data_IF_991026781561
#
_entry.id   IF_991026781561
#
_cell.length_a   1.000
_cell.length_b   1.000
_cell.length_c   1.000
_cell.angle_alpha   90.00
_cell.angle_beta   90.00
_cell.angle_gamma   90.00
#
_symmetry.space_group_name_H-M   'P 1'
#
loop_
_entity.id
_entity.type
_entity.pdbx_description
1 polymer ?
#
# COMPACT_ATOMS: atom_id res chain seq x y z
N UNK A 1 -8.00 17.43 -2.14
CA UNK A 1 -7.36 18.09 -3.32
C UNK A 1 -6.49 16.85 -3.91
N UNK A 2 -5.90 16.80 -5.38
CA UNK A 2 -5.18 15.77 -5.21
C UNK A 2 -4.01 15.83 -5.10
N UNK A 3 -3.30 16.62 -4.87
CA UNK A 3 -2.27 16.98 -4.09
C UNK A 3 -2.34 16.75 -2.91
N UNK A 4 -3.36 16.68 -1.91
CA UNK A 4 -3.17 16.18 -0.39
C UNK A 4 -3.96 14.65 -0.57
N UNK A 5 -4.26 14.09 -1.31
CA UNK A 5 -4.62 12.79 -1.60
C UNK A 5 -3.48 12.32 -1.86
N UNK A 6 -2.56 12.37 -2.59
CA UNK A 6 -1.26 12.22 -3.10
C UNK A 6 0.18 12.58 -2.43
N UNK A 7 -0.31 13.76 -0.98
CA UNK A 7 0.46 14.35 -0.25
C UNK A 7 1.17 13.43 0.46
N UNK A 8 1.34 12.48 0.97
CA UNK A 8 1.41 11.47 2.13
C UNK A 8 2.68 10.87 1.53
N UNK A 9 3.60 10.94 1.92
CA UNK A 9 5.14 10.37 1.58
C UNK A 9 5.14 9.17 1.53
N UNK A 10 6.22 8.44 0.75
CA UNK A 10 6.36 7.41 0.93
C UNK A 10 7.00 6.72 2.07
N UNK A 11 7.24 7.49 2.93
CA UNK A 11 7.33 6.97 4.93
C UNK A 11 6.28 6.61 5.27
N UNK A 12 5.03 7.73 4.89
CA UNK A 12 3.62 7.53 5.56
C UNK A 12 3.37 6.28 5.22
N UNK A 13 3.26 6.12 3.55
CA UNK A 13 2.49 4.73 3.23
C UNK A 13 3.05 3.43 3.40
N UNK A 14 4.62 3.54 4.00
CA UNK A 14 5.23 2.29 3.97
C UNK A 14 5.03 1.85 5.75
N UNK A 15 4.92 2.66 6.28
CA UNK A 15 4.36 2.91 7.85
C UNK A 15 2.57 2.08 7.74
N UNK A 16 2.05 2.50 7.25
CA UNK A 16 0.82 2.55 6.85
C UNK A 16 -0.04 1.36 6.50
N UNK A 17 1.57 0.70 5.53
CA UNK A 17 1.01 -0.87 5.48
C UNK A 17 1.80 -1.57 6.11
N UNK A 18 2.85 -1.17 7.26
CA UNK A 18 2.80 -2.40 8.06
C UNK A 18 1.85 -2.56 8.99
N UNK A 19 0.76 -1.56 9.61
CA UNK A 19 -0.12 -1.68 10.36
C UNK A 19 -1.04 -2.22 9.41
N UNK A 20 -1.39 -2.31 8.38
CA UNK A 20 -2.27 -2.73 7.30
C UNK A 20 -2.11 -4.39 7.33
N UNK A 21 -0.68 -4.48 7.01
CA UNK A 21 -0.55 -5.92 7.12
C UNK A 21 -0.29 -6.92 8.48
N UNK A 22 -0.40 -5.98 9.57
CA UNK A 22 -0.69 -6.78 10.46
C UNK A 22 0.62 -6.12 11.83
N UNK A 23 1.21 -5.20 11.49
CA UNK A 23 2.42 -4.98 12.14
C UNK A 23 2.95 -5.96 12.73
N UNK A 24 3.88 -5.99 14.15
CA UNK A 24 4.33 -6.90 14.59
C UNK A 24 4.12 -8.30 14.65
N UNK A 25 2.65 -8.29 14.36
CA UNK A 25 1.79 -9.81 14.35
C UNK A 25 1.60 -10.11 12.80
N UNK A 26 2.19 -9.63 11.96
CA UNK A 26 1.99 -10.14 10.56
C UNK A 26 3.10 -11.09 10.59
N UNK A 27 2.30 -12.91 9.49
CA UNK A 27 3.16 -13.20 9.54
C UNK A 27 3.97 -13.58 8.10
N UNK A 28 3.44 -12.29 7.27
CA UNK A 28 4.62 -11.86 6.21
C UNK A 28 4.50 -10.32 6.87
N UNK A 29 6.02 -9.82 6.96
CA UNK A 29 6.26 -7.84 7.19
C UNK A 29 5.84 -7.35 5.80
N UNK A 30 5.04 -6.56 6.11
CA UNK A 30 4.78 -5.89 5.21
C UNK A 30 3.80 -6.38 3.80
N UNK A 31 3.48 -7.66 4.07
CA UNK A 31 2.37 -8.66 3.37
C UNK A 31 3.79 -9.20 2.16
N UNK A 32 4.63 -9.47 2.67
CA UNK A 32 5.73 -9.63 1.40
C UNK A 32 6.07 -11.12 1.01
N UNK A 33 5.41 -11.84 0.76
CA UNK A 33 5.09 -13.20 0.42
C UNK A 33 6.61 -13.36 -0.87
N UNK A 34 6.98 -12.29 -1.73
CA UNK A 34 7.44 -13.17 -3.30
C UNK A 34 8.82 -13.53 -3.15
N UNK A 35 9.37 -12.55 -2.13
CA UNK A 35 10.36 -12.70 -2.07
C UNK A 35 11.08 -12.98 -0.37
N UNK A 36 12.46 -13.33 -0.53
CA UNK A 36 12.48 -13.61 0.88
C UNK A 36 13.62 -12.36 1.57
N UNK A 37 13.48 -11.90 3.02
CA UNK A 37 13.84 -10.85 3.42
C UNK A 37 14.78 -11.43 4.49
N UNK A 38 15.81 -10.81 5.19
CA UNK A 38 16.78 -11.29 6.14
C UNK A 38 16.15 -10.95 7.42
N UNK A 39 15.54 -10.11 7.66
CA UNK A 39 14.96 -8.87 8.79
C UNK A 39 13.98 -8.01 8.29
N UNK A 40 13.74 -7.08 9.37
CA UNK A 40 12.32 -6.20 9.21
C UNK A 40 13.07 -5.11 8.45
N UNK A 41 14.17 -4.77 8.52
CA UNK A 41 14.77 -3.32 7.97
C UNK A 41 14.99 -4.11 6.11
N UNK A 42 15.05 -5.35 6.25
CA UNK A 42 15.22 -5.64 4.37
C UNK A 42 13.47 -5.65 3.78
N UNK A 43 12.62 -5.89 4.65
CA UNK A 43 11.23 -6.27 4.26
C UNK A 43 10.89 -4.65 4.38
N UNK A 44 11.07 -3.89 4.90
CA UNK A 44 10.94 -2.42 4.67
C UNK A 44 11.35 -1.53 3.66
N UNK A 45 12.80 -2.26 3.20
CA UNK A 45 13.40 -1.44 1.73
C UNK A 45 12.45 -2.22 1.15
N UNK A 46 12.36 -3.38 0.76
CA UNK A 46 11.55 -3.46 -0.23
C UNK A 46 10.24 -3.46 -0.49
N UNK A 47 9.62 -2.79 0.80
CA UNK A 47 8.50 -2.24 0.66
C UNK A 47 8.18 -0.84 -0.01
N UNK A 48 9.16 -0.01 0.18
CA UNK A 48 9.80 1.35 0.20
C UNK A 48 9.92 1.44 -1.59
N UNK A 49 10.55 0.10 -1.84
CA UNK A 49 11.22 0.28 -3.34
C UNK A 49 9.82 -0.23 -4.42
N UNK A 50 8.95 -0.84 -3.47
CA UNK A 50 7.61 -1.07 -4.31
C UNK A 50 6.46 0.27 -4.11
N UNK A 51 6.64 1.14 -3.43
CA UNK A 51 5.67 2.16 -3.22
C UNK A 51 6.09 3.44 -4.22
N UNK A 52 8.02 3.46 -4.14
CA UNK A 52 8.23 4.19 -5.22
C UNK A 52 8.13 4.01 -6.79
N UNK A 53 8.21 3.10 -7.16
CA UNK A 53 8.08 1.74 -8.11
C UNK A 53 6.62 2.16 -8.95
N UNK A 54 5.74 2.14 -7.86
CA UNK A 54 4.27 2.22 -8.19
C UNK A 54 3.90 3.64 -8.03
N UNK A 55 4.61 4.34 -7.70
CA UNK A 55 4.13 5.77 -7.44
C UNK A 55 4.62 6.75 -8.82
N UNK A 56 5.99 5.68 -9.45
CA UNK A 56 6.37 6.31 -10.59
C UNK A 56 5.38 5.89 -11.84
N UNK A 57 5.46 4.28 -11.70
CA UNK A 57 4.22 3.74 -12.96
C UNK A 57 2.97 4.59 -13.03
N UNK A 58 2.77 5.16 -11.80
CA UNK A 58 1.19 5.72 -11.49
C UNK A 58 1.26 6.85 -12.72
N UNK A 59 2.45 7.84 -12.33
CA UNK A 59 2.61 8.99 -12.89
C UNK A 59 2.86 8.69 -14.56
N UNK A 60 3.52 7.53 -15.07
CA UNK A 60 3.57 6.94 -16.30
C UNK A 60 2.50 6.60 -17.12
N UNK A 61 1.42 5.83 -16.44
CA UNK A 61 0.28 6.01 -17.38
C UNK A 61 -1.06 5.14 -16.04
N UNK A 62 -0.68 4.56 -15.06
CA UNK A 62 -1.83 3.93 -13.75
C UNK A 62 -2.39 5.41 -13.36
N UNK A 63 -2.36 6.20 -14.02
CA UNK A 63 -3.18 7.43 -13.33
C UNK A 63 -4.63 7.55 -14.64
N UNK A 64 -4.53 6.83 -15.83
CA UNK A 64 -5.50 7.09 -16.86
C UNK A 64 -6.32 5.48 -16.65
N UNK A 65 -6.18 4.59 -15.88
CA UNK A 65 -6.93 4.03 -15.38
C UNK A 65 -7.28 3.68 -13.35
N UNK A 66 -6.76 4.71 -13.01
CA UNK A 66 -7.12 5.08 -11.93
C UNK A 66 -7.39 6.63 -11.33
N UNK A 67 -8.26 6.87 -10.25
CA UNK A 67 -8.77 8.58 -10.16
C UNK A 67 -7.20 8.86 -9.11
N UNK A 68 -6.95 7.63 -8.44
CA UNK A 68 -5.85 8.06 -7.29
C UNK A 68 -4.67 7.25 -7.63
N UNK A 69 -3.20 7.91 -6.45
CA UNK A 69 -1.96 6.90 -6.81
C UNK A 69 -2.46 5.83 -5.57
N UNK A 70 -3.04 5.66 -4.59
CA UNK A 70 -3.79 4.77 -3.79
C UNK A 70 -4.60 3.78 -4.29
N UNK A 71 -5.37 3.99 -4.83
CA UNK A 71 -6.11 2.67 -5.48
C UNK A 71 -5.33 2.05 -6.44
N UNK A 72 -4.45 2.78 -7.72
CA UNK A 72 -3.51 2.08 -8.22
C UNK A 72 -2.32 1.17 -7.12
N UNK A 73 -2.23 1.84 -6.21
CA UNK A 73 -1.02 1.17 -5.19
C UNK A 73 -1.67 -0.18 -4.66
N UNK A 74 -3.13 -0.50 -4.15
CA UNK A 74 -4.06 -1.38 -3.82
C UNK A 74 -4.17 -2.38 -4.82
N UNK A 75 -4.32 -1.72 -6.27
CA UNK A 75 -4.67 -3.21 -7.49
C UNK A 75 -2.95 -3.68 -7.41
N UNK A 76 -2.21 -3.10 -7.43
CA UNK A 76 -0.72 -4.01 -7.66
C UNK A 76 -0.39 -4.25 -6.13
N UNK A 77 -0.62 -3.82 -5.26
CA UNK A 77 0.15 -4.48 -3.96
C UNK A 77 -1.04 -5.60 -3.81
N UNK A 78 -2.82 -5.53 -3.87
CA UNK A 78 -3.71 -6.77 -3.38
C UNK A 78 -4.40 -6.90 -4.75
N UNK A 79 -3.62 -7.80 -5.92
CA UNK A 79 -4.72 -7.55 -7.25
C UNK A 79 -6.04 -7.58 -7.07
N UNK A 80 -6.91 -6.71 -7.91
CA UNK A 80 -8.16 -7.57 -8.03
C UNK A 80 -8.48 -7.42 -9.14
N UNK A 81 -7.72 -8.30 -10.42
CA UNK A 81 -8.09 -8.32 -11.69
C UNK A 81 -8.47 -9.76 -11.65
N UNK A 82 -9.52 -9.65 -12.96
CA UNK A 82 -9.99 -10.64 -13.58
C UNK A 82 -10.65 -11.58 -12.48
N UNK A 83 -10.40 -12.93 -12.33
CA UNK A 83 -10.90 -13.81 -11.63
C UNK A 83 -10.94 -14.09 -10.46
N UNK A 84 -10.52 -13.23 -9.46
CA UNK A 84 -10.68 -13.35 -8.50
C UNK A 84 -11.87 -13.79 -7.68
N UNK A 85 -11.95 -14.17 -6.69
CA UNK A 85 -13.55 -14.24 -6.20
C UNK A 85 -13.99 -13.23 -5.43
N UNK A 86 -15.48 -13.55 -5.51
CA UNK A 86 -16.22 -12.28 -4.44
C UNK A 86 -16.11 -11.83 -3.13
N UNK A 87 -14.71 -12.64 -2.56
CA UNK A 87 -14.61 -12.36 -0.94
C UNK A 87 -12.86 -12.03 -1.43
N UNK A 88 -12.34 -12.01 -2.05
CA UNK A 88 -10.90 -11.69 -2.47
C UNK A 88 -11.17 -10.20 -3.33
N UNK A 89 -12.18 -10.17 -3.59
CA UNK A 89 -12.35 -8.76 -4.21
C UNK A 89 -12.46 -7.56 -2.76
N UNK A 90 -13.33 -8.34 -2.19
CA UNK A 90 -13.87 -7.60 -0.71
C UNK A 90 -12.48 -7.50 0.27
N UNK A 91 -11.70 -8.41 -0.06
CA UNK A 91 -10.22 -8.34 1.21
C UNK A 91 -10.06 -6.95 0.37
N UNK A 92 -9.39 -6.95 -0.72
CA UNK A 92 -8.78 -5.78 -1.44
C UNK A 92 -8.94 -4.22 -1.22
N UNK A 93 -10.54 -4.44 -1.10
CA UNK A 93 -11.44 -2.93 -1.28
C UNK A 93 -10.91 -3.00 0.59
N UNK A 94 -11.44 -3.57 1.05
CA UNK A 94 -10.78 -3.52 2.49
C UNK A 94 -9.35 -3.42 2.74
N UNK A 95 -8.70 -3.95 2.51
CA UNK A 95 -7.16 -3.15 2.29
C UNK A 95 -6.52 -1.66 2.00
N UNK A 96 -7.28 -1.43 0.75
CA UNK A 96 -7.18 0.11 0.99
C UNK A 96 -7.93 0.84 1.40
N UNK A 97 -9.06 0.43 2.05
CA UNK A 97 -9.79 1.22 3.46
C UNK A 97 -9.24 1.19 4.54
N UNK A 98 -8.00 0.52 5.03
CA UNK A 98 -7.15 0.10 6.15
C UNK A 98 -6.10 0.88 5.71
N UNK A 99 -5.50 0.74 4.60
CA UNK A 99 -4.42 1.87 4.48
C UNK A 99 -4.73 2.98 4.70
N UNK A 100 -5.71 4.13 3.86
CA UNK A 100 -6.19 5.31 4.20
C UNK A 100 -6.30 5.36 6.30
N UNK A 101 -7.28 4.26 6.38
CA UNK A 101 -7.18 4.73 7.87
C UNK A 101 -5.86 4.98 8.76
N UNK A 102 -5.05 4.35 8.22
CA UNK A 102 -3.49 4.15 9.28
C UNK A 102 -3.19 5.33 8.88
N UNK A 103 -2.95 5.48 7.35
CA UNK A 103 -2.75 7.07 6.73
C UNK A 103 -3.06 8.01 7.73
N UNK A 104 -4.28 8.26 7.88
CA UNK A 104 -5.08 9.21 8.34
C UNK A 104 -5.01 9.56 10.05
N UNK A 105 -4.81 8.17 10.86
CA UNK A 105 -4.08 8.12 12.01
C UNK A 105 -2.88 8.53 12.60
N UNK A 106 -1.93 8.36 11.72
CA UNK A 106 0.17 8.65 11.48
C UNK A 106 -0.50 10.32 11.59
N UNK A 107 -1.21 10.96 10.83
CA UNK A 107 -1.25 12.49 10.68
C UNK A 107 -1.65 12.41 11.70
N UNK A 108 -2.71 12.73 12.04
CA UNK A 108 -3.32 12.90 14.00
C UNK A 108 -2.40 13.19 14.96
N UNK A 109 -1.39 11.84 14.62
CA UNK A 109 -0.04 11.30 15.52
C UNK A 109 0.88 12.18 15.65
N UNK A 110 1.18 13.38 14.05
CA UNK A 110 2.12 13.87 14.19
C UNK A 110 1.76 15.28 14.29
N UNK A 111 0.66 15.77 14.73
CA UNK A 111 0.27 16.43 15.83
C UNK A 111 0.49 16.34 17.15
#
# INVERSE_FOLDING_TARGET
SLARAEGFTDSQIVRAIWYTEGGQKAHYAYGIRSVRYRDIAEARRICYNTVRNNRRRYAQYGHKQYPDYLSFLASRYCPTTGKLSRAEKKLNRNWLKNLKYFLMKGEIKCK
#
